data_IF_786021777866
#
_entry.id   IF_786021777866
#
_cell.length_a   1.000
_cell.length_b   1.000
_cell.length_c   1.000
_cell.angle_alpha   90.00
_cell.angle_beta   90.00
_cell.angle_gamma   90.00
#
_symmetry.space_group_name_H-M   'P 1'
#
loop_
_entity.id
_entity.type
_entity.pdbx_description
1 polymer ?
#
# COMPACT_ATOMS: atom_id res chain seq x y z
N UNK A 1 22.27 18.15 -17.01
CA UNK A 1 22.42 17.51 -16.03
C UNK A 1 20.60 17.84 -15.42
N UNK A 2 20.51 16.36 -15.34
CA UNK A 2 19.41 16.24 -14.51
C UNK A 2 18.70 16.65 -13.41
N UNK A 3 18.12 17.49 -13.04
CA UNK A 3 17.74 18.34 -11.85
C UNK A 3 17.13 17.09 -11.09
N UNK A 4 17.69 15.75 -9.82
CA UNK A 4 17.10 14.94 -9.18
C UNK A 4 16.90 15.48 -7.87
N UNK A 5 17.52 16.46 -7.26
CA UNK A 5 17.47 16.38 -5.89
C UNK A 5 17.43 17.63 -4.87
N UNK A 6 16.34 18.62 -5.85
CA UNK A 6 16.25 20.38 -4.92
C UNK A 6 15.64 19.94 -3.94
N UNK A 7 14.47 18.84 -3.83
CA UNK A 7 13.48 18.97 -2.54
C UNK A 7 13.27 17.50 -1.90
N UNK A 8 14.39 17.25 -1.17
CA UNK A 8 15.52 16.29 -0.38
C UNK A 8 13.55 15.90 0.66
N UNK A 9 12.86 16.79 0.95
CA UNK A 9 11.83 16.68 2.36
C UNK A 9 10.53 16.21 1.76
N UNK A 10 10.22 15.91 0.34
CA UNK A 10 9.25 15.41 -0.34
C UNK A 10 9.28 14.29 -0.41
N UNK A 11 10.19 13.85 -0.47
CA UNK A 11 11.12 12.32 -1.13
C UNK A 11 11.13 11.36 0.28
N UNK A 12 11.19 12.11 1.46
CA UNK A 12 11.40 10.93 2.93
C UNK A 12 9.88 11.30 3.47
N UNK A 13 8.80 11.80 3.12
CA UNK A 13 7.10 11.10 2.98
C UNK A 13 7.18 10.28 2.14
N UNK A 14 7.09 9.77 0.93
CA UNK A 14 6.95 8.85 0.05
C UNK A 14 7.27 7.49 0.45
N UNK A 15 9.00 7.80 1.22
CA UNK A 15 9.54 6.52 1.60
C UNK A 15 9.06 5.89 3.02
N UNK A 16 8.74 7.17 3.69
CA UNK A 16 8.05 7.01 5.15
C UNK A 16 7.08 5.58 4.74
N UNK A 17 5.91 6.33 3.46
CA UNK A 17 4.81 5.32 2.92
C UNK A 17 5.50 3.74 2.91
N UNK A 18 6.08 3.78 2.00
CA UNK A 18 7.05 2.60 1.76
C UNK A 18 7.77 1.63 2.66
N UNK A 19 7.76 2.48 4.02
CA UNK A 19 8.37 1.41 4.97
C UNK A 19 7.10 1.02 5.80
N UNK A 20 5.78 1.59 5.51
CA UNK A 20 4.49 0.59 6.35
C UNK A 20 3.85 0.04 5.49
N UNK A 21 5.03 -0.25 3.89
CA UNK A 21 4.03 -0.94 3.17
C UNK A 21 5.22 -2.36 3.05
N UNK A 22 6.09 -2.82 3.66
CA UNK A 22 7.12 -3.68 3.92
C UNK A 22 6.54 -4.93 3.38
N UNK A 23 5.59 -5.16 4.26
CA UNK A 23 4.50 -6.43 4.24
C UNK A 23 3.82 -7.00 3.16
N UNK A 24 3.63 -5.93 2.11
CA UNK A 24 3.10 -6.46 0.60
C UNK A 24 3.94 -7.04 -0.48
N UNK A 25 3.92 -8.31 -0.03
CA UNK A 25 4.88 -9.08 -0.98
C UNK A 25 4.17 -9.39 -2.56
N UNK A 26 3.54 -8.71 -2.75
CA UNK A 26 2.64 -9.02 -3.99
C UNK A 26 3.44 -8.94 -5.31
N UNK A 27 4.66 -7.79 -5.37
CA UNK A 27 5.63 -7.49 -6.07
C UNK A 27 6.68 -8.76 -6.55
N UNK A 28 6.78 -9.10 -4.89
CA UNK A 28 7.81 -10.31 -5.13
C UNK A 28 7.27 -11.50 -5.66
N UNK A 29 5.78 -12.03 -5.46
CA UNK A 29 5.04 -13.51 -5.65
C UNK A 29 5.33 -13.02 -7.47
N UNK A 30 4.97 -11.70 -7.94
CA UNK A 30 4.37 -11.64 -9.49
C UNK A 30 5.74 -11.75 -10.05
N UNK A 31 6.83 -10.52 -10.16
CA UNK A 31 7.68 -10.40 -10.70
C UNK A 31 9.26 -10.62 -10.22
N UNK A 32 8.99 -11.11 -8.97
CA UNK A 32 10.42 -11.96 -8.45
C UNK A 32 11.32 -10.50 -8.13
N UNK A 33 10.16 -9.22 -7.33
CA UNK A 33 11.33 -8.12 -7.22
C UNK A 33 10.50 -7.60 -5.52
N UNK A 34 11.76 -7.36 -5.14
CA UNK A 34 11.83 -6.67 -4.12
C UNK A 34 11.60 -4.85 -4.06
N UNK A 35 10.25 -3.97 -3.47
CA UNK A 35 10.42 -2.41 -3.29
C UNK A 35 12.00 -2.12 -3.37
N UNK A 36 12.08 -1.06 -3.36
CA UNK A 36 13.51 -0.42 -2.83
C UNK A 36 13.21 -0.36 -1.09
N UNK A 37 12.09 -0.15 -0.73
CA UNK A 37 12.45 -0.25 0.60
C UNK A 37 12.01 -1.56 1.46
N UNK A 38 11.81 -2.41 0.83
CA UNK A 38 11.98 -3.74 1.05
C UNK A 38 13.53 -4.43 0.98
N UNK A 39 13.96 -3.67 -0.04
CA UNK A 39 15.25 -4.22 -0.22
C UNK A 39 16.54 -3.53 0.61
N UNK A 40 15.88 -2.32 1.26
CA UNK A 40 16.74 -1.42 2.20
C UNK A 40 16.63 -2.10 3.23
N UNK A 41 15.28 -2.52 3.81
CA UNK A 41 15.33 -2.92 5.05
C UNK A 41 15.34 -4.10 5.33
N UNK A 42 15.95 -5.38 4.54
CA UNK A 42 16.94 -6.62 4.78
C UNK A 42 17.79 -5.88 5.59
N UNK A 43 18.59 -4.68 4.31
CA UNK A 43 19.90 -4.89 5.27
C UNK A 43 19.82 -4.37 6.72
N UNK A 44 18.95 -3.43 7.03
CA UNK A 44 18.69 -2.90 8.08
C UNK A 44 18.16 -4.39 9.56
N UNK A 45 17.55 -4.95 9.07
CA UNK A 45 17.79 -6.06 9.62
C UNK A 45 18.62 -7.07 10.03
N UNK A 46 19.28 -7.41 8.65
CA UNK A 46 20.63 -8.37 8.48
C UNK A 46 22.05 -7.19 9.51
N UNK A 47 22.07 -6.05 9.92
CA UNK A 47 22.95 -5.16 10.53
C UNK A 47 22.19 -5.61 12.29
N UNK A 48 23.49 -5.98 12.51
CA UNK A 48 22.76 -6.25 14.13
C UNK A 48 22.97 -5.00 14.92
N UNK A 49 22.09 -4.28 15.46
CA UNK A 49 22.10 -3.39 15.78
C UNK A 49 20.99 -3.82 16.82
N UNK A 50 21.19 -3.80 18.29
CA UNK A 50 20.26 -3.65 19.43
C UNK A 50 19.03 -2.70 19.29
N UNK A 51 19.05 -2.04 18.33
CA UNK A 51 18.02 -1.05 18.76
C UNK A 51 16.78 -1.49 18.34
N UNK A 52 15.84 -0.52 19.44
CA UNK A 52 14.57 -1.09 19.68
C UNK A 52 14.01 -0.48 18.50
N UNK A 53 13.82 0.83 18.10
CA UNK A 53 13.96 1.72 16.68
C UNK A 53 14.68 2.10 15.81
N UNK A 54 14.16 1.23 14.75
CA UNK A 54 15.23 0.98 13.18
C UNK A 54 14.59 2.37 12.41
N UNK A 55 13.49 2.63 12.51
CA UNK A 55 13.17 3.69 11.16
C UNK A 55 14.21 4.87 10.66
N UNK A 56 14.65 4.82 11.28
CA UNK A 56 15.80 6.07 11.15
C UNK A 56 17.40 5.41 10.35
N UNK A 57 17.14 3.78 10.71
CA UNK A 57 17.88 3.08 10.04
C UNK A 57 18.08 2.65 8.93
N UNK A 58 16.51 2.47 8.72
CA UNK A 58 15.69 2.48 7.00
C UNK A 58 16.32 3.58 6.35
N UNK A 59 15.44 4.32 6.83
CA UNK A 59 15.52 5.84 6.21
C UNK A 59 17.08 5.78 5.41
N UNK A 60 17.69 5.70 6.33
CA UNK A 60 19.05 5.76 6.13
C UNK A 60 20.05 5.19 4.81
N UNK A 61 19.52 3.78 4.76
CA UNK A 61 19.57 2.81 3.52
C UNK A 61 18.85 2.99 2.57
N UNK A 62 17.45 3.49 2.71
CA UNK A 62 16.34 3.79 1.70
C UNK A 62 17.65 5.23 0.67
N UNK A 63 18.13 6.07 1.44
CA UNK A 63 18.95 6.98 1.03
C UNK A 63 20.57 6.65 0.30
N UNK A 64 20.58 5.45 0.63
CA UNK A 64 21.98 4.86 0.01
C UNK A 64 21.19 4.01 -1.22
N UNK A 65 19.94 3.61 -1.02
CA UNK A 65 20.12 3.08 -2.50
C UNK A 65 19.05 3.81 -3.58
N UNK A 66 18.98 5.16 -3.08
CA UNK A 66 18.47 5.88 -4.28
C UNK A 66 19.67 6.94 -4.58
N UNK A 67 21.05 7.37 -3.44
CA UNK A 67 22.45 7.53 -4.26
C UNK A 67 23.04 6.56 -5.22
N UNK A 68 22.74 5.44 -5.12
CA UNK A 68 23.25 4.00 -5.81
C UNK A 68 22.43 4.20 -7.08
N UNK A 69 21.19 4.10 -7.19
CA UNK A 69 20.50 4.15 -8.47
C UNK A 69 21.07 5.65 -9.16
N UNK A 70 21.20 6.55 -8.92
CA UNK A 70 21.26 7.39 -9.49
C UNK A 70 23.24 7.50 -9.98
N UNK A 71 23.60 6.70 -9.50
CA UNK A 71 24.84 6.30 -9.58
C UNK A 71 25.16 5.40 -11.59
N UNK A 72 23.99 4.73 -10.92
CA UNK A 72 23.45 3.61 -12.18
C UNK A 72 24.24 1.84 -11.50
N UNK A 73 24.71 1.88 -9.82
CA UNK A 73 25.35 1.20 -9.56
C UNK A 73 24.31 -0.08 -8.81
N UNK A 74 23.02 0.88 -8.44
CA UNK A 74 21.51 -0.39 -8.45
C UNK A 74 20.61 -0.03 -9.36
N UNK A 75 20.37 -1.40 -10.10
CA UNK A 75 19.10 -1.35 -10.98
C UNK A 75 18.26 -1.14 -10.81
N UNK A 76 16.91 -0.59 -11.02
CA UNK A 76 15.45 -0.72 -10.84
C UNK A 76 14.59 -0.30 -11.95
N UNK A 77 13.47 -1.10 -11.39
CA UNK A 77 12.22 -1.09 -12.38
C UNK A 77 10.98 -0.71 -12.17
N UNK A 78 10.36 0.46 -13.07
CA UNK A 78 8.81 1.07 -12.62
C UNK A 78 7.74 0.05 -12.31
N UNK A 79 7.21 0.23 -11.32
CA UNK A 79 6.54 -0.80 -11.08
C UNK A 79 5.26 -1.36 -11.75
N UNK A 80 4.60 -0.11 -12.41
CA UNK A 80 3.78 -0.56 -13.55
C UNK A 80 3.99 -0.80 -14.88
N UNK A 81 4.93 -0.39 -15.61
CA UNK A 81 5.72 -0.79 -16.96
C UNK A 81 6.90 -1.34 -16.75
N UNK A 82 7.54 -2.02 -15.67
CA UNK A 82 8.37 -3.29 -15.89
C UNK A 82 9.98 -2.05 -16.70
N UNK A 83 10.00 -1.25 -16.95
CA UNK A 83 10.77 -0.66 -17.74
C UNK A 83 11.82 -0.21 -16.79
N UNK A 84 13.32 -0.35 -17.20
CA UNK A 84 14.34 -0.06 -16.13
C UNK A 84 14.62 1.41 -16.19
N UNK A 85 15.21 2.15 -15.08
CA UNK A 85 15.68 3.45 -14.96
C UNK A 85 16.28 3.77 -15.91
N UNK A 86 17.19 3.22 -16.50
CA UNK A 86 18.25 3.43 -16.92
C UNK A 86 17.30 3.83 -19.21
N UNK A 87 16.33 2.77 -19.41
CA UNK A 87 15.30 2.56 -20.34
C UNK A 87 14.67 4.17 -20.02
N UNK A 88 13.95 4.94 -18.93
CA UNK A 88 13.38 5.75 -18.91
C UNK A 88 14.46 7.41 -18.78
N UNK A 89 15.74 7.18 -18.71
CA UNK A 89 16.27 8.17 -18.87
C UNK A 89 16.45 7.99 -20.39
N UNK A 90 16.64 7.27 -21.28
CA UNK A 90 16.76 7.03 -22.61
C UNK A 90 15.70 7.92 -23.43
N UNK A 91 14.69 7.73 -22.32
CA UNK A 91 13.47 8.02 -23.31
C UNK A 91 13.47 9.54 -23.04
N UNK A 92 13.50 9.78 -21.55
CA UNK A 92 14.06 11.67 -20.99
C UNK A 92 15.13 12.24 -22.10
N UNK A 93 16.18 11.75 -22.01
CA UNK A 93 17.17 12.40 -22.90
C UNK A 93 16.50 12.45 -24.75
N UNK A 94 15.70 11.42 -25.13
CA UNK A 94 15.21 11.64 -26.69
C UNK A 94 14.33 12.45 -26.75
N UNK A 95 13.74 13.44 -25.83
CA UNK A 95 12.71 14.50 -25.49
C UNK A 95 11.21 13.88 -25.04
N UNK A 96 10.95 12.32 -24.84
CA UNK A 96 9.85 12.51 -24.74
C UNK A 96 8.60 12.97 -23.17
N UNK A 97 9.52 13.45 -22.66
CA UNK A 97 8.56 14.56 -21.61
C UNK A 97 9.26 16.12 -21.61
N UNK A 98 9.40 16.44 -22.77
CA UNK A 98 9.83 17.85 -22.67
C UNK A 98 8.59 18.80 -22.58
N UNK A 99 8.46 20.01 -22.66
CA UNK A 99 7.41 21.03 -22.56
C UNK A 99 6.35 20.50 -21.48
N UNK A 100 5.51 20.99 -21.70
CA UNK A 100 4.17 20.67 -20.22
C UNK A 100 4.27 19.32 -20.16
N UNK A 101 4.73 18.26 -21.22
CA UNK A 101 5.06 16.92 -20.01
C UNK A 101 6.01 16.38 -19.36
N UNK A 102 6.77 17.21 -18.56
CA UNK A 102 8.08 17.62 -17.90
C UNK A 102 7.39 16.79 -16.29
N UNK A 103 6.58 17.14 -15.62
CA UNK A 103 5.78 17.10 -14.65
C UNK A 103 5.26 15.15 -15.02
N UNK A 104 4.95 15.03 -16.21
CA UNK A 104 4.81 13.37 -16.28
C UNK A 104 6.12 12.70 -16.38
N UNK A 105 7.34 12.92 -16.27
CA UNK A 105 8.91 12.14 -16.14
C UNK A 105 8.54 11.12 -15.21
N UNK A 106 8.85 9.95 -15.50
CA UNK A 106 8.80 9.42 -14.18
C UNK A 106 9.93 9.71 -13.15
N UNK A 107 9.72 9.10 -11.74
CA UNK A 107 10.19 9.09 -10.46
C UNK A 107 11.08 8.55 -9.74
N UNK A 108 12.17 8.11 -9.61
CA UNK A 108 12.30 6.79 -8.88
C UNK A 108 11.62 7.10 -7.37
N UNK A 109 11.02 5.93 -6.88
CA UNK A 109 10.49 6.30 -5.64
C UNK A 109 10.84 5.33 -4.80
N UNK A 110 10.83 4.38 -3.80
CA UNK A 110 11.11 3.72 -2.71
C UNK A 110 9.84 2.51 -3.11
N UNK A 111 9.02 2.56 -3.85
CA UNK A 111 8.00 1.41 -4.25
C UNK A 111 8.65 1.05 -5.73
N UNK A 112 9.54 1.76 -6.37
CA UNK A 112 10.15 0.89 -7.64
C UNK A 112 11.36 -0.17 -7.40
N UNK A 113 11.03 -1.12 -8.42
CA UNK A 113 10.91 -2.51 -8.15
C UNK A 113 12.22 -2.89 -8.37
N UNK A 114 13.21 -3.50 -7.33
CA UNK A 114 14.54 -4.28 -7.17
C UNK A 114 14.37 -5.97 -7.30
N UNK A 115 14.56 -6.37 -8.82
CA UNK A 115 14.99 -7.59 -9.21
C UNK A 115 16.05 -8.57 -7.69
N UNK A 116 15.63 -10.16 -7.47
CA UNK A 116 15.80 -10.38 -6.22
C UNK A 116 17.25 -10.80 -6.60
N UNK A 117 17.94 -11.00 -8.11
CA UNK A 117 19.40 -11.46 -8.39
C UNK A 117 20.14 -9.93 -8.20
N UNK A 118 19.55 -8.44 -8.26
CA UNK A 118 20.09 -7.25 -8.24
C UNK A 118 19.98 -6.86 -6.59
N UNK A 119 19.16 -7.48 -6.01
CA UNK A 119 19.39 -7.26 -4.65
C UNK A 119 20.26 -8.07 -3.79
N UNK A 120 20.39 -9.17 -4.08
CA UNK A 120 21.94 -10.04 -4.12
C UNK A 120 23.15 -9.49 -4.09
N UNK A 121 23.35 -9.01 -5.63
CA UNK A 121 24.03 -8.22 -5.62
C UNK A 121 24.82 -6.99 -5.05
N UNK A 122 23.62 -6.07 -5.31
CA UNK A 122 23.19 -4.80 -3.84
C UNK A 122 24.05 -5.20 -2.69
N UNK A 123 23.60 -6.00 -2.16
CA UNK A 123 24.03 -6.47 -0.67
C UNK A 123 25.28 -6.86 -0.58
N UNK A 124 25.65 -7.95 -1.66
CA UNK A 124 27.12 -7.62 -1.34
C UNK A 124 27.80 -6.70 -1.94
N UNK A 125 27.61 -5.61 -2.30
CA UNK A 125 28.26 -4.28 -2.57
C UNK A 125 28.56 -3.33 -1.06
N UNK A 126 27.63 -3.68 -0.39
CA UNK A 126 27.53 -2.87 0.85
C UNK A 126 28.38 -4.34 2.37
N UNK A 127 29.13 -5.40 1.79
CA UNK A 127 29.54 -5.97 2.56
C UNK A 127 28.91 -6.81 3.15
N UNK A 128 27.48 -7.91 2.89
CA UNK A 128 26.35 -8.19 3.64
C UNK A 128 26.38 -9.69 2.54
N UNK A 129 26.44 -10.95 2.73
CA UNK A 129 26.45 -11.97 2.08
C UNK A 129 24.46 -12.46 2.29
N UNK A 130 23.63 -11.75 1.54
CA UNK A 130 22.19 -12.05 2.14
C UNK A 130 21.90 -12.86 1.08
N UNK A 131 21.71 -14.52 1.22
CA UNK A 131 21.14 -15.11 -0.08
C UNK A 131 20.01 -15.33 0.35
N UNK A 132 19.27 -14.94 -1.01
CA UNK A 132 17.60 -15.20 -1.28
C UNK A 132 17.09 -16.27 -1.91
N UNK A 133 18.35 -17.84 -1.76
CA UNK A 133 18.16 -18.74 -2.78
C UNK A 133 16.69 -19.40 -2.70
N UNK A 134 16.51 -19.65 -0.65
CA UNK A 134 15.47 -20.33 -0.22
C UNK A 134 14.37 -19.16 -0.45
N UNK A 135 14.30 -17.91 -0.63
CA UNK A 135 12.94 -17.01 -1.16
C UNK A 135 12.73 -17.35 -2.60
N UNK A 136 13.56 -17.66 -3.22
CA UNK A 136 13.27 -18.10 -4.92
C UNK A 136 13.03 -19.52 -4.51
N UNK A 137 13.23 -20.40 -3.87
CA UNK A 137 13.05 -22.00 -4.22
C UNK A 137 11.58 -21.95 -3.51
N UNK A 138 11.29 -21.10 -2.88
CA UNK A 138 9.27 -21.18 -1.86
C UNK A 138 8.32 -20.29 -3.25
N UNK A 139 8.95 -19.71 -3.92
CA UNK A 139 8.62 -18.83 -4.68
C UNK A 139 8.09 -19.49 -5.96
N UNK A 140 8.95 -20.34 -6.37
CA UNK A 140 9.19 -21.59 -7.36
C UNK A 140 8.12 -22.36 -6.80
N UNK A 141 8.04 -22.88 -5.62
CA UNK A 141 7.00 -24.01 -4.92
C UNK A 141 5.51 -22.80 -5.43
N UNK A 142 5.32 -21.99 -4.96
CA UNK A 142 4.22 -20.57 -5.47
C UNK A 142 3.55 -21.34 -6.88
N UNK A 143 4.47 -21.03 -7.93
CA UNK A 143 4.29 -20.78 -9.05
C UNK A 143 3.96 -22.31 -9.39
N UNK A 144 4.69 -23.24 -9.07
CA UNK A 144 3.75 -24.95 -9.70
C UNK A 144 3.28 -25.01 -9.18
N UNK A 145 3.33 -24.65 -7.60
CA UNK A 145 1.60 -25.16 -7.31
C UNK A 145 0.33 -23.82 -8.03
N UNK A 146 0.28 -23.09 -8.43
CA UNK A 146 -0.33 -22.51 -9.17
C UNK A 146 -1.05 -23.33 -10.44
N UNK A 147 -0.42 -23.89 -10.47
CA UNK A 147 -0.35 -24.91 -12.11
C UNK A 147 -0.75 -26.00 -12.02
N UNK A 148 -1.25 -26.93 -10.86
CA UNK A 148 -2.42 -28.13 -10.53
C UNK A 148 -2.90 -27.99 -9.23
N UNK A 149 -4.54 -27.44 -9.71
CA UNK A 149 -5.64 -27.12 -9.30
C UNK A 149 -6.11 -26.89 -7.86
N UNK A 150 -6.72 -26.31 -7.57
CA UNK A 150 -7.56 -26.02 -6.14
C UNK A 150 -7.75 -27.68 -5.35
N UNK A 151 -7.78 -27.49 -4.45
CA UNK A 151 -7.87 -28.56 -3.19
C UNK A 151 -6.84 -29.94 -3.49
N UNK A 152 -6.29 -29.56 -2.03
CA UNK A 152 -6.70 -30.51 -0.83
C UNK A 152 -6.03 -29.92 0.25
N UNK A 153 -7.27 -29.67 1.43
CA UNK A 153 -7.28 -29.47 2.65
C UNK A 153 -7.08 -31.14 2.87
N UNK A 154 -6.07 -31.91 3.47
CA UNK A 154 -6.08 -33.13 4.58
C UNK A 154 -4.60 -33.38 5.53
N UNK A 155 -4.70 -32.35 6.73
CA UNK A 155 -4.76 -33.09 7.67
C UNK A 155 -5.56 -32.60 9.13
N UNK A 156 -6.77 -33.75 8.68
CA UNK A 156 -7.23 -34.30 9.68
C UNK A 156 -6.72 -34.10 11.01
N UNK A 157 -7.23 -34.30 12.31
CA UNK A 157 -8.52 -34.71 12.52
C UNK A 157 -9.32 -33.89 13.92
N UNK A 158 -10.55 -33.73 13.71
CA UNK A 158 -11.41 -34.91 14.29
C UNK A 158 -13.16 -34.22 14.23
N UNK A 159 -14.32 -35.08 14.40
CA UNK A 159 -15.45 -34.79 14.67
C UNK A 159 -16.49 -34.66 13.55
N UNK A 160 -17.35 -35.49 13.37
CA UNK A 160 -18.15 -35.99 12.31
C UNK A 160 -19.60 -35.00 12.22
N UNK A 161 -20.09 -34.39 11.04
CA UNK A 161 -21.18 -34.66 10.06
C UNK A 161 -21.61 -34.13 9.26
N UNK A 162 -21.99 -34.39 7.90
CA UNK A 162 -21.91 -33.52 6.77
C UNK A 162 -23.45 -33.50 6.54
N UNK A 163 -23.68 -32.13 6.97
CA UNK A 163 -25.03 -31.39 6.25
C UNK A 163 -24.56 -30.75 5.17
N UNK A 164 -25.07 -30.47 4.36
CA UNK A 164 -25.09 -30.37 3.21
C UNK A 164 -25.77 -28.37 3.11
N UNK A 165 -25.13 -27.32 3.50
CA UNK A 165 -25.45 -25.93 2.93
C UNK A 165 -24.56 -25.71 2.12
N UNK A 166 -24.54 -25.41 0.72
CA UNK A 166 -24.85 -24.22 0.28
C UNK A 166 -24.11 -22.55 0.70
N UNK A 167 -23.40 -22.77 -0.13
CA UNK A 167 -22.38 -21.58 -0.10
C UNK A 167 -22.96 -20.05 -0.78
N UNK A 168 -23.68 -19.52 1.08
CA UNK A 168 -23.58 -18.03 0.85
C UNK A 168 -22.97 -18.28 2.32
N UNK A 169 -21.77 -18.08 2.68
CA UNK A 169 -20.78 -17.92 3.75
C UNK A 169 -20.24 -16.89 3.44
N UNK A 170 -20.49 -15.29 3.84
CA UNK A 170 -20.33 -13.79 4.22
C UNK A 170 -18.95 -14.77 5.08
N UNK A 171 -17.74 -14.53 4.98
CA UNK A 171 -16.59 -14.25 6.00
C UNK A 171 -16.98 -13.15 6.51
N UNK A 172 -16.69 -12.88 7.52
CA UNK A 172 -17.01 -11.71 8.63
C UNK A 172 -16.04 -10.53 7.80
N UNK A 173 -16.60 -9.34 7.43
CA UNK A 173 -15.09 -8.48 6.49
C UNK A 173 -14.99 -7.89 7.48
N UNK A 174 -14.12 -7.92 7.49
CA UNK A 174 -13.46 -7.36 8.77
C UNK A 174 -12.80 -5.55 8.95
N UNK A 175 -14.00 -5.04 8.60
CA UNK A 175 -14.38 -3.19 8.72
C UNK A 175 -12.91 -2.80 9.75
N UNK A 176 -12.51 -1.68 9.16
CA UNK A 176 -11.58 -1.10 9.81
C UNK A 176 -12.39 -0.13 10.99
N UNK A 177 -13.34 0.60 10.32
CA UNK A 177 -14.25 0.83 11.71
C UNK A 177 -15.71 0.23 12.05
N UNK A 178 -15.48 0.10 13.51
CA UNK A 178 -16.80 -0.36 14.33
C UNK A 178 -18.52 0.48 13.86
N UNK A 179 -19.37 -0.45 14.32
CA UNK A 179 -20.47 0.76 14.26
C UNK A 179 -20.64 1.78 15.69
N UNK A 180 -19.88 1.43 16.52
CA UNK A 180 -19.85 2.36 17.51
C UNK A 180 -19.31 3.35 16.90
N UNK A 181 -17.68 3.25 16.03
CA UNK A 181 -17.19 4.25 15.63
C UNK A 181 -18.01 5.37 14.41
N UNK A 182 -18.62 4.25 13.67
CA UNK A 182 -19.44 4.90 12.63
C UNK A 182 -20.47 5.71 12.71
N UNK A 183 -21.08 5.46 14.72
CA UNK A 183 -22.03 6.50 14.99
C UNK A 183 -21.35 7.74 15.22
N UNK A 184 -19.78 7.69 14.98
CA UNK A 184 -19.61 9.45 15.56
C UNK A 184 -19.98 10.42 14.62
N UNK A 185 -19.98 10.06 13.23
CA UNK A 185 -19.96 10.70 11.77
C UNK A 185 -21.08 10.85 11.55
N UNK A 186 -21.42 12.21 10.89
CA UNK A 186 -22.86 12.89 10.28
C UNK A 186 -22.72 12.16 9.17
N UNK A 187 -23.85 11.75 8.44
CA UNK A 187 -24.22 11.59 7.08
C UNK A 187 -24.11 12.79 6.29
N UNK A 188 -22.97 12.60 5.05
CA UNK A 188 -22.90 13.58 4.34
C UNK A 188 -23.36 13.12 2.86
N UNK A 189 -23.26 14.58 1.94
CA UNK A 189 -23.79 14.41 0.67
C UNK A 189 -23.00 13.58 -0.01
N UNK A 190 -23.34 13.09 -1.58
CA UNK A 190 -22.12 12.61 -2.46
C UNK A 190 -21.14 13.68 -3.02
N UNK A 191 -21.38 14.91 -2.67
CA UNK A 191 -20.09 15.43 -3.07
C UNK A 191 -19.11 15.95 -2.21
N UNK A 192 -19.76 16.18 -0.37
CA UNK A 192 -18.88 16.33 0.09
C UNK A 192 -18.33 14.84 0.80
N UNK A 193 -18.81 13.44 0.11
CA UNK A 193 -18.03 12.46 0.16
C UNK A 193 -16.91 12.02 -0.96
N UNK A 194 -16.81 12.91 -1.39
CA UNK A 194 -15.90 13.00 -3.28
C UNK A 194 -14.80 14.03 -2.60
N UNK A 195 -15.14 15.35 -1.84
CA UNK A 195 -14.00 16.05 -1.49
C UNK A 195 -13.40 15.15 -0.25
N UNK A 196 -14.01 14.60 0.55
CA UNK A 196 -13.43 13.78 1.40
C UNK A 196 -12.19 13.04 1.36
N UNK A 197 -12.36 12.08 0.15
CA UNK A 197 -11.88 10.83 -0.29
C UNK A 197 -11.16 11.56 -1.51
N UNK A 198 -9.73 12.15 -1.76
CA UNK A 198 -10.08 12.69 -3.04
C UNK A 198 -9.23 11.53 -4.29
N UNK A 199 -8.74 10.22 -3.51
CA UNK A 199 -8.03 9.21 -4.27
C UNK A 199 -9.41 8.84 -5.14
N UNK A 200 -10.31 8.63 -5.15
CA UNK A 200 -11.31 8.40 -6.23
C UNK A 200 -11.80 9.86 -7.07
N UNK A 201 -11.80 9.68 -8.00
CA UNK A 201 -11.67 11.24 -8.98
C UNK A 201 -13.66 11.29 -9.29
N UNK A 202 -14.26 11.74 -9.71
CA UNK A 202 -15.22 12.82 -9.71
C UNK A 202 -16.59 11.89 -10.25
N UNK A 203 -15.95 11.24 -11.65
CA UNK A 203 -16.15 10.77 -12.14
C UNK A 203 -17.04 9.12 -12.50
N UNK A 204 -15.76 8.44 -10.97
CA UNK A 204 -15.69 7.65 -10.77
C UNK A 204 -16.77 7.25 -9.65
N UNK A 205 -17.05 8.41 -8.56
CA UNK A 205 -18.10 9.00 -7.34
C UNK A 205 -19.37 8.31 -7.94
N UNK A 206 -19.52 9.05 -9.35
CA UNK A 206 -20.26 8.93 -9.89
C UNK A 206 -21.26 7.31 -9.73
N UNK A 207 -19.95 7.18 -10.61
CA UNK A 207 -20.38 5.40 -10.97
C UNK A 207 -20.64 4.62 -9.63
N UNK A 208 -19.91 4.46 -8.92
CA UNK A 208 -20.44 4.32 -7.69
C UNK A 208 -21.10 4.36 -7.09
N UNK A 209 -21.63 5.86 -6.32
CA UNK A 209 -23.25 5.83 -6.03
C UNK A 209 -24.35 5.39 -6.84
N UNK A 210 -24.36 5.18 -8.20
CA UNK A 210 -25.24 4.92 -9.19
C UNK A 210 -25.47 3.74 -8.87
N UNK A 211 -24.52 2.77 -8.50
CA UNK A 211 -24.21 1.34 -8.53
C UNK A 211 -24.17 0.96 -6.99
N UNK A 212 -24.42 1.42 -6.07
CA UNK A 212 -24.30 1.85 -4.67
C UNK A 212 -25.10 0.24 -4.44
N UNK A 213 -26.00 -0.19 -4.59
CA UNK A 213 -26.45 -1.51 -4.40
C UNK A 213 -26.06 -2.65 -5.09
N UNK A 214 -25.21 -2.33 -6.04
CA UNK A 214 -24.65 -3.60 -6.78
C UNK A 214 -22.91 -3.82 -6.33
N UNK A 215 -22.57 -2.75 -6.26
CA UNK A 215 -21.17 -2.93 -5.23
C UNK A 215 -21.01 -2.83 -3.82
N UNK A 216 -21.83 -2.69 -3.02
CA UNK A 216 -22.11 -2.99 -1.42
C UNK A 216 -22.06 -1.45 -0.95
N UNK A 217 -21.60 -0.44 -2.05
CA UNK A 217 -21.32 1.20 -0.87
C UNK A 217 -22.96 1.31 -0.62
N UNK A 218 -24.40 0.36 -0.72
CA UNK A 218 -24.91 0.67 -0.06
C UNK A 218 -25.06 0.29 1.44
N UNK A 219 -24.98 0.11 1.74
CA UNK A 219 -24.31 -0.11 3.35
C UNK A 219 -24.43 1.28 4.40
N UNK A 220 -23.95 1.87 3.38
CA UNK A 220 -22.98 2.95 3.64
C UNK A 220 -23.97 4.19 3.63
N UNK A 221 -25.57 3.71 3.33
CA UNK A 221 -26.14 4.56 3.07
C UNK A 221 -27.23 5.34 4.29
N UNK A 222 -27.54 6.86 4.45
CA UNK A 222 -28.37 6.65 5.10
C UNK A 222 -30.01 7.48 5.07
N UNK A 223 -31.09 7.12 5.42
CA UNK A 223 -32.03 8.15 5.07
C UNK A 223 -32.40 7.89 3.55
N UNK A 224 -33.66 8.60 3.57
CA UNK A 224 -34.69 8.84 2.21
C UNK A 224 -33.59 9.41 0.94
N UNK A 225 -33.94 9.55 -0.41
CA UNK A 225 -33.59 9.94 -1.42
C UNK A 225 -33.86 11.73 -1.06
N UNK A 226 -32.38 12.39 -1.43
CA UNK A 226 -31.56 11.79 -2.00
C UNK A 226 -30.64 11.22 -0.52
N UNK A 227 -29.80 10.31 -0.87
CA UNK A 227 -29.27 9.75 0.09
C UNK A 227 -28.12 9.87 0.32
N UNK A 228 -27.72 10.17 1.76
CA UNK A 228 -26.39 10.81 2.35
C UNK A 228 -26.12 9.47 2.48
N UNK A 229 -24.63 9.50 3.23
CA UNK A 229 -23.87 8.61 3.09
C UNK A 229 -22.69 8.46 4.56
N UNK A 230 -22.67 7.83 5.48
CA UNK A 230 -21.76 7.89 6.72
C UNK A 230 -20.37 7.64 6.31
N UNK A 231 -19.43 9.04 6.89
CA UNK A 231 -18.06 8.47 6.30
C UNK A 231 -17.51 7.69 6.48
N UNK A 232 -17.68 6.96 7.83
CA UNK A 232 -16.59 6.29 8.27
C UNK A 232 -17.14 4.37 7.68
N UNK A 233 -18.88 4.33 7.20
CA UNK A 233 -18.87 3.16 6.31
C UNK A 233 -18.48 3.77 4.76
N UNK A 234 -18.61 4.62 4.33
CA UNK A 234 -17.50 4.79 3.22
C UNK A 234 -16.58 4.57 3.39
N UNK A 235 -15.45 4.64 4.33
CA UNK A 235 -14.42 4.58 4.79
C UNK A 235 -14.26 3.07 4.75
N UNK A 236 -14.95 2.41 5.44
CA UNK A 236 -14.79 0.68 5.36
C UNK A 236 -15.04 0.12 3.93
N UNK A 237 -16.15 0.35 2.91
CA UNK A 237 -16.29 0.21 1.45
C UNK A 237 -14.95 0.63 0.99
N UNK A 238 -14.51 1.37 1.24
CA UNK A 238 -12.97 2.04 0.83
C UNK A 238 -11.81 1.27 1.16
N UNK A 239 -11.88 0.50 2.26
CA UNK A 239 -10.91 -0.51 2.43
C UNK A 239 -10.96 -1.59 2.17
N UNK A 240 -12.12 -2.32 2.22
CA UNK A 240 -12.04 -3.59 1.49
C UNK A 240 -11.90 -3.31 -0.50
N UNK A 241 -12.17 -2.30 -0.79
CA UNK A 241 -12.05 -2.19 -2.19
C UNK A 241 -10.14 -1.88 -2.53
N UNK A 242 -9.84 -1.65 -1.38
CA UNK A 242 -8.42 -1.36 -1.52
C UNK A 242 -7.66 -0.15 -1.54
N UNK A 243 -8.77 0.74 -2.06
CA UNK A 243 -8.74 1.97 -2.61
C UNK A 243 -7.62 3.32 -1.48
N UNK A 244 -8.15 2.79 0.20
CA UNK A 244 -7.68 3.45 0.66
C UNK A 244 -7.16 1.95 2.22
N UNK A 245 -5.94 2.40 2.69
CA UNK A 245 -5.63 1.80 3.58
C UNK A 245 -5.89 2.56 5.48
N UNK A 246 -7.01 1.49 6.15
CA UNK A 246 -6.92 1.70 7.67
C UNK A 246 -6.31 2.73 8.11
N UNK A 247 -5.03 3.30 7.93
CA UNK A 247 -4.38 4.42 9.08
C UNK A 247 -5.01 5.42 8.31
N UNK A 248 -4.66 5.48 7.07
CA UNK A 248 -5.30 6.63 5.87
C UNK A 248 -6.54 7.60 6.25
N UNK A 249 -7.84 6.49 6.12
CA UNK A 249 -8.73 6.58 6.88
C UNK A 249 -9.00 7.17 7.80
N UNK A 250 -8.71 6.58 9.32
CA UNK A 250 -8.15 7.11 10.41
C UNK A 250 -7.92 8.58 10.31
N UNK A 251 -6.71 8.65 9.97
CA UNK A 251 -6.38 10.42 9.78
C UNK A 251 -7.44 11.01 9.05
N UNK A 252 -7.64 10.80 7.83
CA UNK A 252 -8.88 11.28 7.18
C UNK A 252 -10.37 12.10 8.36
N UNK A 253 -10.34 10.59 8.29
CA UNK A 253 -11.84 10.64 9.43
C UNK A 253 -11.53 11.75 10.63
N UNK A 254 -10.51 11.30 11.43
CA UNK A 254 -9.99 11.70 12.53
C UNK A 254 -9.94 13.93 12.56
N UNK A 255 -9.86 14.27 11.57
CA UNK A 255 -9.48 15.46 11.18
C UNK A 255 -11.10 15.99 10.93
N UNK A 256 -11.86 15.60 10.44
CA UNK A 256 -13.04 15.37 10.01
C UNK A 256 -14.48 15.57 10.48
N UNK A 257 -13.88 14.89 11.94
CA UNK A 257 -15.17 14.82 12.72
C UNK A 257 -16.06 15.85 13.28
N UNK A 258 -17.28 15.83 13.23
CA UNK A 258 -18.43 16.74 13.26
C UNK A 258 -17.92 17.28 15.53
N UNK A 259 -17.99 18.36 15.30
CA UNK A 259 -18.21 18.82 16.40
C UNK A 259 -18.56 18.32 17.97
N UNK A 260 -19.68 17.57 17.73
CA UNK A 260 -19.85 16.79 18.43
C UNK A 260 -19.34 15.74 19.25
N UNK A 261 -18.11 14.71 18.16
CA UNK A 261 -17.56 13.68 18.57
C UNK A 261 -16.26 13.99 18.76
N UNK A 262 -15.66 15.25 18.63
CA UNK A 262 -13.74 15.53 18.64
C UNK A 262 -13.49 15.20 19.65
N UNK A 263 -14.00 14.89 21.07
CA UNK A 263 -12.96 14.45 22.38
C UNK A 263 -12.77 12.70 21.85
N UNK A 264 -13.44 12.19 20.70
CA UNK A 264 -13.38 10.74 20.62
C UNK A 264 -12.23 10.85 19.37
N UNK A 265 -11.57 11.68 18.73
CA UNK A 265 -10.59 11.73 17.66
C UNK A 265 -9.70 11.29 18.63
N UNK A 266 -8.74 11.68 19.89
CA UNK A 266 -7.66 10.49 20.20
C UNK A 266 -7.60 9.54 20.11
N UNK A 267 -9.04 8.85 20.65
CA UNK A 267 -9.19 6.93 20.82
C UNK A 267 -9.09 6.98 19.55
N UNK A 268 -9.64 7.24 18.44
CA UNK A 268 -9.57 6.69 17.34
C UNK A 268 -8.26 6.68 16.00
N UNK A 269 -7.50 7.63 16.84
CA UNK A 269 -5.98 7.31 16.53
C UNK A 269 -5.32 6.55 17.08
N UNK A 270 -5.75 6.45 18.84
CA UNK A 270 -5.16 5.15 19.48
C UNK A 270 -5.45 3.94 19.16
N UNK A 271 -6.38 3.59 18.98
CA UNK A 271 -6.84 2.33 18.52
C UNK A 271 -6.07 1.86 17.57
N UNK A 272 -5.38 2.52 16.82
CA UNK A 272 -4.82 2.66 15.77
C UNK A 272 -3.23 2.63 15.53
N UNK A 273 -2.74 2.75 16.96
CA UNK A 273 -1.29 3.42 17.07
C UNK A 273 -0.71 4.73 16.59
N UNK A 274 -1.65 5.56 16.19
CA UNK A 274 -1.31 6.74 15.88
C UNK A 274 -1.02 8.16 16.80
N UNK A 275 -0.67 8.03 17.97
CA UNK A 275 -0.96 9.02 18.83
C UNK A 275 0.52 9.35 18.95
N UNK A 276 1.28 8.76 18.45
CA UNK A 276 3.00 9.40 18.82
C UNK A 276 3.87 9.52 17.42
N UNK A 277 3.51 11.10 16.77
CA UNK A 277 4.08 11.81 15.67
C UNK A 277 3.50 13.70 16.38
N UNK A 278 4.27 14.05 17.67
CA UNK A 278 3.97 15.46 17.30
C UNK A 278 5.47 16.44 16.43
#
# INVERSE_FOLDING_TARGET
>A
MARLFDYSEEYIDESMVAIEELADLCQLEKNECLTVAQCASLLCVHNKTEKLDRSEDIGTYIMVAFNDIRLGELQVLHPETLLSWTEYLKLLKAGMYSGENKMLAPMVTAKWLVPLDECERWYRTKGLDIDLSAVKADLDKIKAGTSFKFLTQKHLSLSENPSIYNINHQSPIDDCFSEEECSLFDPLTKKQIGQLFTVVHGEDWIKFFDKASRNGLDSARYGKKPYKYNPAGVANWLYREGRYRSNTLARILSENLPARSRQHRENLLDSRGLLEEN
#
